data_IF_786098396622
#
_entry.id   IF_786098396622
#
_cell.length_a   1.000
_cell.length_b   1.000
_cell.length_c   1.000
_cell.angle_alpha   90.00
_cell.angle_beta   90.00
_cell.angle_gamma   90.00
#
_symmetry.space_group_name_H-M   'P 1'
#
loop_
_entity.id
_entity.type
_entity.pdbx_description
1 polymer ?
#
# COMPACT_ATOMS: atom_id res chain seq x y z
N UNK A 1 -6.78 1.51 0.07
CA UNK A 1 -6.16 3.26 -0.53
C UNK A 1 -7.34 3.53 -1.64
N UNK A 2 -7.70 4.71 -1.71
CA UNK A 2 -8.59 5.78 -2.45
C UNK A 2 -7.60 6.80 -3.74
N UNK A 3 -8.02 6.43 -4.83
CA UNK A 3 -7.82 7.03 -5.89
C UNK A 3 -8.14 8.19 -6.25
N UNK A 4 -8.10 9.34 -6.07
CA UNK A 4 -9.16 10.83 -6.11
C UNK A 4 -8.38 11.82 -6.79
N UNK A 5 -9.24 11.82 -7.57
CA UNK A 5 -8.21 12.60 -8.99
C UNK A 5 -9.45 14.18 -8.17
N UNK A 6 -9.95 14.30 -7.37
CA UNK A 6 -10.39 15.66 -6.92
C UNK A 6 -9.79 16.52 -5.69
N UNK A 7 -9.05 15.32 -5.28
CA UNK A 7 -8.35 16.36 -3.72
C UNK A 7 -7.38 17.01 -4.34
N UNK A 8 -7.13 18.00 -3.39
CA UNK A 8 -5.85 18.95 -3.67
C UNK A 8 -4.52 17.93 -3.49
N UNK A 9 -4.30 17.06 -1.69
CA UNK A 9 -3.33 16.36 -1.83
C UNK A 9 -3.33 15.15 -1.24
N UNK A 10 -2.58 14.07 -0.98
CA UNK A 10 -2.73 13.09 -0.50
C UNK A 10 -2.30 13.37 1.16
N UNK A 11 -3.36 12.58 1.90
CA UNK A 11 -3.83 12.56 3.14
C UNK A 11 -4.15 11.41 3.57
N UNK A 12 -4.01 10.89 5.15
CA UNK A 12 -4.33 9.88 5.67
C UNK A 12 -4.79 10.39 7.29
N UNK A 13 -5.47 9.45 8.07
CA UNK A 13 -6.25 10.18 8.76
C UNK A 13 -5.65 9.31 10.20
N UNK A 14 -5.89 10.02 11.20
CA UNK A 14 -4.35 9.36 12.49
C UNK A 14 -5.14 7.77 12.64
N UNK A 15 -6.29 7.76 13.05
CA UNK A 15 -6.63 6.66 13.40
C UNK A 15 -6.34 5.47 12.59
N UNK A 16 -5.89 5.61 11.26
CA UNK A 16 -6.03 4.63 10.12
C UNK A 16 -4.47 4.44 10.61
N UNK A 17 -2.82 5.80 10.46
CA UNK A 17 -1.86 5.36 10.81
C UNK A 17 -1.87 4.75 12.13
N UNK A 18 -2.26 4.98 13.27
CA UNK A 18 -2.01 4.05 14.45
C UNK A 18 -2.25 2.84 14.47
N UNK A 19 -3.04 2.33 13.27
CA UNK A 19 -2.52 0.89 13.21
C UNK A 19 -2.23 0.77 12.22
N UNK A 20 -1.73 1.45 11.14
CA UNK A 20 -1.03 0.61 9.87
C UNK A 20 0.75 0.94 10.45
N UNK A 21 1.38 2.20 11.20
CA UNK A 21 2.49 2.51 10.90
C UNK A 21 3.11 3.17 12.76
N UNK A 22 3.07 2.27 13.75
CA UNK A 22 3.62 2.47 15.30
C UNK A 22 4.28 3.25 15.34
N UNK A 23 5.41 3.76 14.62
CA UNK A 23 6.12 4.85 14.97
C UNK A 23 5.79 6.30 13.99
N UNK A 24 4.62 6.15 13.61
CA UNK A 24 4.42 7.64 12.41
C UNK A 24 5.09 8.66 13.28
N UNK A 25 4.63 9.19 14.44
CA UNK A 25 5.03 10.24 15.14
C UNK A 25 6.74 11.03 15.06
N UNK A 26 7.22 9.85 15.06
CA UNK A 26 8.68 10.07 14.86
C UNK A 26 9.28 10.73 13.35
N UNK A 27 8.46 10.22 12.65
CA UNK A 27 8.81 10.63 11.76
C UNK A 27 8.31 11.83 10.52
N UNK A 28 7.20 12.46 11.18
CA UNK A 28 6.23 13.24 11.18
C UNK A 28 7.28 14.83 10.46
N UNK A 29 7.26 15.38 9.50
CA UNK A 29 7.70 16.84 9.60
C UNK A 29 6.78 17.60 9.43
N UNK A 30 7.00 19.34 9.95
CA UNK A 30 6.52 20.25 10.58
C UNK A 30 5.61 20.78 9.12
N UNK A 31 4.13 20.73 9.49
CA UNK A 31 3.67 22.23 8.13
C UNK A 31 2.92 23.21 8.91
N UNK A 32 3.35 24.17 8.49
CA UNK A 32 2.79 25.46 9.09
C UNK A 32 1.91 26.38 7.93
N UNK A 33 1.62 27.44 8.28
CA UNK A 33 0.87 28.73 7.18
C UNK A 33 -0.01 28.33 6.36
N UNK A 34 -0.55 26.66 6.41
CA UNK A 34 -1.39 26.26 5.46
C UNK A 34 -2.70 25.66 5.83
N UNK A 35 -3.95 26.38 5.33
CA UNK A 35 -5.14 25.76 6.06
C UNK A 35 -5.74 24.83 4.74
N UNK A 36 -6.19 23.82 5.62
CA UNK A 36 -7.17 22.57 4.65
C UNK A 36 -8.21 22.55 5.17
N UNK A 37 -9.39 22.44 3.50
CA UNK A 37 -10.53 22.33 3.77
C UNK A 37 -11.26 21.16 3.08
N UNK A 38 -11.68 20.27 3.61
CA UNK A 38 -13.26 19.65 2.60
C UNK A 38 -14.31 20.23 2.38
N UNK A 39 -15.15 18.99 1.83
CA UNK A 39 -16.21 19.48 1.41
C UNK A 39 -17.34 20.19 2.41
N UNK A 40 -16.68 19.18 3.77
CA UNK A 40 -17.76 19.52 5.31
C UNK A 40 -17.16 20.31 6.44
N UNK A 41 -16.40 19.99 6.60
CA UNK A 41 -15.24 20.99 7.55
C UNK A 41 -13.57 21.34 7.27
N UNK A 42 -13.05 22.09 8.01
CA UNK A 42 -12.05 22.98 7.85
C UNK A 42 -11.09 21.41 8.56
N UNK A 43 -9.38 21.21 7.86
CA UNK A 43 -9.16 19.98 8.05
C UNK A 43 -7.65 20.11 8.64
N UNK A 44 -6.95 19.43 10.18
CA UNK A 44 -6.30 19.48 11.38
C UNK A 44 -5.18 18.90 10.76
N UNK A 45 -4.09 19.43 9.75
CA UNK A 45 -2.76 18.59 9.52
C UNK A 45 -2.22 18.73 10.78
N UNK A 46 -1.43 17.36 10.68
CA UNK A 46 -0.33 17.31 11.76
C UNK A 46 0.84 17.41 11.95
N UNK A 47 1.16 16.92 10.56
CA UNK A 47 2.45 17.44 9.79
C UNK A 47 2.42 16.64 7.84
N UNK A 48 3.77 16.22 7.55
CA UNK A 48 3.61 15.28 6.55
C UNK A 48 4.69 14.20 6.74
N UNK A 49 4.11 13.35 6.26
CA UNK A 49 4.95 11.70 6.50
C UNK A 49 5.25 11.11 5.22
N UNK A 50 6.36 10.87 4.82
CA UNK A 50 7.12 9.81 3.43
C UNK A 50 6.27 8.70 4.01
N UNK A 51 5.38 8.05 3.04
CA UNK A 51 5.11 6.71 3.05
C UNK A 51 5.52 5.63 1.96
N UNK A 52 5.58 4.81 1.86
CA UNK A 52 6.25 3.75 0.77
C UNK A 52 4.80 2.66 0.45
N UNK A 53 3.97 2.73 -0.19
CA UNK A 53 3.13 2.23 -0.66
C UNK A 53 3.19 0.81 -1.31
N UNK A 54 3.21 -0.50 -0.79
CA UNK A 54 4.09 -1.40 -1.14
C UNK A 54 2.47 -2.09 -2.33
N UNK A 55 2.63 -2.67 -3.11
CA UNK A 55 2.27 -3.17 -4.42
C UNK A 55 2.37 -4.52 -4.36
N UNK A 56 2.60 -6.03 -3.76
CA UNK A 56 2.76 -7.23 -4.40
C UNK A 56 2.24 -7.60 -5.83
N UNK A 57 3.17 -8.21 -6.49
CA UNK A 57 2.46 -8.77 -7.91
C UNK A 57 3.17 -9.59 -8.18
N UNK A 58 2.89 -10.56 -9.37
CA UNK A 58 3.20 -11.69 -9.44
C UNK A 58 4.53 -11.74 -10.24
N UNK A 59 4.41 -10.76 -10.83
CA UNK A 59 5.95 -9.93 -11.55
C UNK A 59 7.01 -9.52 -10.72
N UNK A 60 6.98 -9.12 -9.56
CA UNK A 60 7.45 -8.08 -8.94
C UNK A 60 7.08 -7.54 -7.86
N UNK A 61 7.84 -6.62 -7.23
CA UNK A 61 7.01 -5.65 -6.10
C UNK A 61 7.04 -4.35 -6.46
N UNK A 62 5.68 -3.82 -6.73
CA UNK A 62 6.01 -2.27 -6.84
C UNK A 62 5.91 -1.18 -5.88
N UNK A 63 7.23 -0.25 -5.74
CA UNK A 63 7.26 0.25 -4.44
C UNK A 63 6.81 1.61 -5.34
N UNK A 64 5.86 2.58 -4.23
CA UNK A 64 5.61 3.90 -4.65
C UNK A 64 5.97 4.75 -3.08
N UNK A 65 6.63 5.78 -3.45
CA UNK A 65 6.98 6.77 -2.38
C UNK A 65 5.99 8.20 -2.48
N UNK A 66 5.12 8.05 -1.32
CA UNK A 66 4.43 8.88 -1.53
C UNK A 66 4.50 10.09 -0.03
N UNK A 67 4.53 11.09 -0.65
CA UNK A 67 4.34 12.59 0.63
C UNK A 67 2.84 12.48 0.89
N UNK A 68 2.39 12.39 2.37
CA UNK A 68 1.03 12.39 2.43
C UNK A 68 0.88 13.19 3.68
N UNK A 69 -0.35 14.14 3.76
CA UNK A 69 -0.55 15.25 4.77
C UNK A 69 -1.14 14.18 5.72
N UNK A 70 -0.90 14.07 7.23
CA UNK A 70 -1.33 13.38 8.26
C UNK A 70 -2.90 14.38 8.80
N UNK A 71 -3.83 13.71 8.86
CA UNK A 71 -4.65 14.49 9.16
C UNK A 71 -5.59 14.28 10.28
N UNK A 72 -5.51 15.14 11.60
CA UNK A 72 -5.91 14.51 12.89
C UNK A 72 -7.84 13.97 12.76
N UNK A 73 -8.51 15.26 12.28
CA UNK A 73 -10.13 15.18 12.02
C UNK A 73 -10.29 14.18 10.61
N UNK A 74 -9.56 13.52 9.95
CA UNK A 74 -9.95 13.44 8.71
C UNK A 74 -10.28 11.75 8.80
N UNK A 75 -12.11 11.56 8.79
CA UNK A 75 -12.42 9.53 8.39
C UNK A 75 -12.64 9.05 8.00
N UNK A 76 -12.05 9.22 6.50
CA UNK A 76 -11.48 7.65 5.92
C UNK A 76 -10.41 6.89 6.41
N UNK A 77 -10.32 5.65 6.31
CA UNK A 77 -9.94 4.26 7.12
C UNK A 77 -8.70 4.15 5.64
N UNK A 78 -8.48 5.12 4.90
CA UNK A 78 -7.14 4.60 3.94
C UNK A 78 -6.08 5.55 3.59
N UNK A 79 -5.35 5.59 2.78
CA UNK A 79 -4.68 6.64 2.16
C UNK A 79 -5.41 6.86 1.01
N UNK A 80 -5.21 8.07 0.77
CA UNK A 80 -5.89 9.14 -0.52
C UNK A 80 -4.66 9.02 -1.47
N UNK A 81 -4.26 8.89 -2.53
CA UNK A 81 -3.74 9.21 -3.85
C UNK A 81 -3.98 10.04 -4.28
N UNK A 82 -3.61 11.11 -4.85
CA UNK A 82 -4.38 12.38 -5.52
C UNK A 82 -3.36 12.47 -6.87
N UNK A 83 -4.08 13.12 -7.66
CA UNK A 83 -3.92 12.76 -9.56
C UNK A 83 -1.94 13.32 -9.49
N UNK A 84 -1.77 13.88 -8.99
CA UNK A 84 -0.50 13.97 -8.86
C UNK A 84 0.63 12.69 -8.92
N UNK A 85 0.11 11.95 -8.14
CA UNK A 85 0.80 10.43 -8.01
C UNK A 85 0.33 9.41 -8.72
N UNK A 86 -0.96 9.91 -9.56
CA UNK A 86 -1.47 8.51 -10.58
C UNK A 86 -0.54 9.28 -11.45
N UNK A 87 -0.26 10.67 -12.18
CA UNK A 87 0.68 11.12 -12.83
C UNK A 87 2.07 10.65 -13.06
N UNK A 88 2.78 10.75 -12.02
CA UNK A 88 3.58 10.30 -11.78
C UNK A 88 4.01 8.98 -11.47
N UNK A 89 3.42 7.95 -11.09
CA UNK A 89 3.39 7.09 -10.88
C UNK A 89 2.78 5.95 -12.06
N UNK A 90 2.36 6.75 -13.35
CA UNK A 90 1.72 6.58 -14.70
C UNK A 90 0.61 5.33 -14.22
N UNK A 91 -0.73 5.80 -13.13
CA UNK A 91 -1.42 5.24 -12.68
C UNK A 91 -2.67 5.10 -13.42
N UNK A 92 -3.47 4.44 -14.26
CA UNK A 92 -4.39 4.83 -14.72
C UNK A 92 -5.81 3.88 -14.20
N UNK A 93 -6.92 4.76 -14.44
CA UNK A 93 -8.07 3.86 -13.42
C UNK A 93 -8.98 3.40 -14.49
N UNK A 94 -9.19 1.90 -14.40
CA UNK A 94 -10.42 1.98 -15.49
C UNK A 94 -11.46 1.76 -14.73
N UNK A 95 -12.34 2.26 -15.31
CA UNK A 95 -13.71 1.58 -14.75
C UNK A 95 -15.32 1.29 -15.18
N UNK A 96 -14.77 0.73 -16.34
CA UNK A 96 -15.29 -0.27 -17.34
C UNK A 96 -15.24 -1.95 -16.93
N UNK A 97 -16.74 -2.11 -17.02
CA UNK A 97 -17.40 -3.16 -16.48
C UNK A 97 -16.31 -4.02 -14.92
N UNK A 98 -15.09 -4.18 -14.98
CA UNK A 98 -14.46 -4.21 -13.98
C UNK A 98 -13.91 -3.09 -13.12
N UNK A 99 -13.74 -2.43 -11.65
CA UNK A 99 -12.86 -1.29 -11.33
C UNK A 99 -11.54 -2.22 -10.97
N UNK A 100 -10.52 -1.42 -12.08
CA UNK A 100 -9.45 -1.91 -11.67
C UNK A 100 -8.29 -0.48 -12.07
N UNK A 101 -7.41 -0.35 -11.32
CA UNK A 101 -6.51 0.28 -11.59
C UNK A 101 -5.15 -0.65 -12.50
N UNK A 102 -4.14 0.22 -12.94
CA UNK A 102 -2.32 -0.46 -13.94
C UNK A 102 -1.65 0.83 -13.48
N UNK A 103 -0.35 0.07 -12.88
CA UNK A 103 1.01 1.41 -12.33
C UNK A 103 1.32 0.50 -13.31
N UNK A 104 2.14 2.18 -14.57
CA UNK A 104 3.37 2.13 -15.07
C UNK A 104 2.90 1.91 -16.46
N UNK A 105 3.70 2.25 -17.06
CA UNK A 105 3.97 2.30 -18.86
C UNK A 105 3.40 1.55 -19.83
N UNK A 106 3.41 -0.20 -18.87
CA UNK A 106 2.91 -0.90 -19.44
C UNK A 106 2.15 -1.73 -19.33
N UNK A 107 0.36 -1.53 -19.51
CA UNK A 107 -0.75 -2.31 -19.16
C UNK A 107 -1.12 -3.37 -18.44
N UNK A 108 0.58 -4.14 -18.09
CA UNK A 108 0.49 -5.86 -17.91
C UNK A 108 0.30 -6.11 -16.09
N UNK A 109 0.49 -4.66 -15.26
CA UNK A 109 0.39 -4.73 -13.88
C UNK A 109 -1.23 -4.31 -13.39
N UNK A 110 -1.99 -5.09 -13.89
CA UNK A 110 -3.74 -4.71 -13.14
C UNK A 110 -3.89 -5.50 -11.49
N UNK A 111 -4.33 -3.78 -11.16
CA UNK A 111 -4.59 -4.22 -9.69
C UNK A 111 -6.53 -3.94 -9.67
N UNK A 112 -7.15 -4.86 -8.93
CA UNK A 112 -8.27 -4.82 -9.11
C UNK A 112 -8.90 -4.01 -7.36
N UNK A 113 -9.44 -3.06 -7.78
CA UNK A 113 -10.53 -2.16 -6.60
C UNK A 113 -11.63 -3.01 -6.16
N UNK A 114 -11.57 -4.52 -5.39
CA UNK A 114 -12.44 -4.59 -4.38
C UNK A 114 -13.39 -3.91 -3.82
N UNK A 115 -14.75 -3.88 -3.78
CA UNK A 115 -15.50 -3.48 -2.48
C UNK A 115 -16.29 -4.43 -1.62
N UNK A 116 -16.09 -5.55 -2.32
CA UNK A 116 -16.23 -7.31 -2.08
C UNK A 116 -15.39 -7.41 -0.70
N UNK A 117 -14.99 -7.67 -0.09
CA UNK A 117 -14.86 -9.27 0.26
C UNK A 117 -14.68 -10.26 -0.22
N UNK A 118 -14.40 -10.58 -1.22
CA UNK A 118 -14.06 -11.75 -1.98
C UNK A 118 -13.14 -12.41 -1.02
N UNK A 119 -13.51 -13.19 -0.20
CA UNK A 119 -12.85 -14.37 0.54
C UNK A 119 -11.75 -14.88 -0.44
N UNK A 120 -10.78 -14.54 -0.63
CA UNK A 120 -10.15 -14.93 -1.53
C UNK A 120 -9.54 -16.35 -0.61
N UNK A 121 -10.61 -17.58 -1.25
CA UNK A 121 -9.91 -18.88 -1.25
C UNK A 121 -8.79 -18.78 -1.92
N UNK A 122 -7.23 -18.52 -1.19
CA UNK A 122 -6.28 -18.98 -1.55
C UNK A 122 -6.43 -21.00 -1.51
N UNK A 123 -6.84 -21.43 -2.61
CA UNK A 123 -6.16 -22.75 -3.19
C UNK A 123 -4.87 -22.36 -2.92
N UNK A 124 -4.76 -23.18 -2.08
CA UNK A 124 -3.13 -23.80 -1.86
C UNK A 124 -2.71 -25.25 -2.91
N UNK A 125 -2.82 -24.43 -4.12
CA UNK A 125 -1.60 -25.27 -5.16
C UNK A 125 -0.65 -25.71 -4.42
N UNK A 126 -0.41 -26.92 -3.85
CA UNK A 126 0.95 -27.26 -3.96
C UNK A 126 2.08 -27.26 -4.96
N UNK A 127 2.44 -26.56 -5.17
CA UNK A 127 3.04 -26.09 -6.24
C UNK A 127 4.62 -27.04 -6.17
N UNK A 128 4.63 -28.48 -6.38
CA UNK A 128 6.08 -28.76 -6.07
C UNK A 128 7.08 -28.60 -6.60
N UNK A 129 7.20 -27.80 -7.46
CA UNK A 129 8.14 -26.79 -7.99
C UNK A 129 8.70 -26.02 -6.92
N UNK A 130 8.01 -24.74 -6.46
CA UNK A 130 8.28 -24.28 -5.64
C UNK A 130 9.01 -24.47 -4.53
N UNK A 131 8.93 -25.82 -3.92
CA UNK A 131 10.47 -26.10 -2.64
C UNK A 131 11.46 -26.65 -3.34
N UNK A 132 11.53 -27.01 -4.65
CA UNK A 132 12.55 -27.14 -4.93
C UNK A 132 13.41 -25.89 -5.79
N UNK A 133 12.32 -24.93 -6.30
CA UNK A 133 13.10 -23.92 -6.60
C UNK A 133 13.58 -22.92 -4.98
N UNK A 134 13.10 -22.86 -3.98
CA UNK A 134 13.46 -21.95 -2.73
C UNK A 134 14.48 -22.75 -2.24
N UNK A 135 14.64 -24.29 -2.44
CA UNK A 135 15.50 -25.26 -1.35
C UNK A 135 16.91 -25.17 -2.63
N UNK A 136 16.52 -24.84 -3.91
CA UNK A 136 18.00 -24.89 -5.25
C UNK A 136 18.62 -22.89 -5.10
N UNK A 137 17.89 -22.45 -4.48
CA UNK A 137 18.67 -20.62 -4.63
C UNK A 137 19.34 -20.21 -2.88
N UNK A 138 18.39 -21.30 -2.08
CA UNK A 138 18.55 -21.10 -0.69
C UNK A 138 20.26 -21.35 -0.36
N UNK A 139 19.75 -23.07 -0.94
CA UNK A 139 21.84 -23.32 -0.91
C UNK A 139 22.55 -22.86 -1.37
N UNK A 140 22.41 -22.34 -2.61
CA UNK A 140 23.61 -21.62 -3.67
C UNK A 140 23.80 -20.45 -3.17
N UNK A 141 22.90 -19.78 -2.52
CA UNK A 141 23.14 -18.11 -1.74
C UNK A 141 23.97 -18.70 0.14
N UNK A 142 24.65 -19.45 0.34
CA UNK A 142 25.14 -19.51 1.17
C UNK A 142 24.15 -19.14 2.52
N UNK A 143 22.81 -18.97 2.82
CA UNK A 143 22.10 -18.47 3.60
C UNK A 143 22.39 -19.17 5.07
N UNK A 144 23.15 -18.62 6.55
CA UNK A 144 23.66 -18.94 7.26
C UNK A 144 22.37 -19.77 8.04
N UNK A 145 22.43 -21.32 8.62
CA UNK A 145 21.50 -21.93 8.98
C UNK A 145 20.32 -21.45 10.06
N UNK A 146 21.14 -20.74 10.77
CA UNK A 146 20.12 -20.04 11.84
C UNK A 146 18.98 -19.16 11.22
N UNK A 147 18.61 -18.89 10.24
CA UNK A 147 17.48 -18.15 9.71
C UNK A 147 16.26 -19.65 9.21
N UNK A 148 16.97 -20.30 9.36
CA UNK A 148 15.83 -21.40 8.38
C UNK A 148 14.39 -22.03 9.47
N UNK A 149 14.96 -21.48 10.88
CA UNK A 149 13.83 -22.12 11.57
C UNK A 149 12.28 -21.13 12.13
N UNK A 150 12.61 -19.72 11.58
CA UNK A 150 12.15 -18.85 11.82
C UNK A 150 10.39 -18.95 11.26
N UNK A 151 10.69 -19.53 9.80
CA UNK A 151 9.84 -19.82 8.75
C UNK A 151 8.51 -20.43 9.37
N UNK A 152 8.81 -21.49 10.12
CA UNK A 152 7.67 -22.15 10.38
C UNK A 152 6.91 -22.04 11.80
N UNK A 153 7.06 -21.26 12.49
CA UNK A 153 5.99 -21.09 13.62
C UNK A 153 5.38 -19.59 13.44
N UNK A 154 5.33 -19.17 12.08
CA UNK A 154 4.17 -18.45 11.55
C UNK A 154 2.81 -18.68 10.72
N UNK A 155 2.51 -19.92 11.41
CA UNK A 155 1.40 -20.45 10.96
C UNK A 155 0.49 -20.06 12.02
N UNK A 156 -0.01 -18.42 11.09
CA UNK A 156 -1.40 -18.14 11.71
C UNK A 156 -2.74 -18.86 11.63
N UNK A 157 -3.02 -19.46 12.67
CA UNK A 157 -4.41 -19.78 12.98
C UNK A 157 -5.47 -18.39 12.95
N UNK A 158 -6.45 -18.41 12.02
CA UNK A 158 -7.83 -17.72 11.32
C UNK A 158 -9.15 -18.88 12.10
#
# INVERSE_FOLDING_TARGET
>A
MHLDLGAFCACVGKDYLDKAYINWKEQLMPIEGIKFRSASQDMHPLGILEAEMIFPHHAGIIRLKVESLFMNNCTPQHFILVNDYLNIYGIDINKHKDRYFTIGVNKRQTFFSSREERKTVIRQVKNVNKEKFVSDKLIEAEISPKFTLEINDLTLHY
#
